data_IF_075965458146
#
_entry.id   IF_075965458146
#
_cell.length_a   1.000
_cell.length_b   1.000
_cell.length_c   1.000
_cell.angle_alpha   90.00
_cell.angle_beta   90.00
_cell.angle_gamma   90.00
#
_symmetry.space_group_name_H-M   'P 1'
#
loop_
_entity.id
_entity.type
_entity.pdbx_description
1 polymer ?
#
# COMPACT_ATOMS: atom_id res chain seq x y z
N UNK A 1 -3.60 -29.87 14.31
CA UNK A 1 -2.42 -29.17 15.14
C UNK A 1 -2.21 -27.69 15.46
N UNK A 2 -3.06 -27.10 16.18
CA UNK A 2 -3.43 -25.22 15.86
C UNK A 2 -2.24 -24.60 16.27
N UNK A 3 -1.73 -23.96 16.08
CA UNK A 3 -0.46 -23.41 16.42
C UNK A 3 -0.94 -22.46 17.06
N UNK A 4 -0.91 -21.99 18.39
CA UNK A 4 -1.56 -21.17 19.37
C UNK A 4 -0.22 -20.40 19.62
N UNK A 5 0.22 -19.24 19.41
CA UNK A 5 1.05 -18.11 19.93
C UNK A 5 1.83 -17.29 19.04
N UNK A 6 1.71 -17.50 17.81
CA UNK A 6 2.28 -15.71 17.05
C UNK A 6 1.38 -14.96 17.36
N UNK A 7 1.59 -13.65 18.12
CA UNK A 7 0.91 -12.47 18.28
C UNK A 7 1.27 -11.63 17.11
N UNK A 8 0.34 -11.73 16.59
CA UNK A 8 0.32 -10.65 14.74
C UNK A 8 1.34 -9.30 15.25
N UNK A 9 2.29 -8.96 14.75
CA UNK A 9 2.48 -7.88 15.00
C UNK A 9 1.89 -6.52 15.14
N UNK A 10 0.18 -6.54 14.67
CA UNK A 10 -0.70 -5.73 15.26
C UNK A 10 -1.00 -5.83 16.31
N UNK A 11 -0.86 -7.00 16.90
CA UNK A 11 -1.37 -7.17 18.62
C UNK A 11 -0.08 -6.60 19.34
N UNK A 12 1.53 -7.09 18.92
CA UNK A 12 2.47 -6.31 19.34
C UNK A 12 2.53 -4.27 19.67
N UNK A 13 2.19 -4.09 18.48
CA UNK A 13 1.77 -2.33 18.68
C UNK A 13 0.73 -1.97 18.95
N UNK A 14 -0.42 -2.64 19.38
CA UNK A 14 -1.44 -2.51 19.74
C UNK A 14 -1.29 -2.07 21.35
N UNK A 15 -0.30 -2.83 21.69
CA UNK A 15 -0.04 -2.75 23.18
C UNK A 15 1.12 -1.65 23.64
N UNK A 16 1.76 -1.07 22.71
CA UNK A 16 2.42 0.02 22.40
C UNK A 16 2.05 1.32 22.57
N UNK A 17 0.66 1.28 22.33
CA UNK A 17 0.06 2.88 21.85
C UNK A 17 -0.07 3.43 21.12
N UNK A 18 0.59 2.64 19.54
CA UNK A 18 0.60 3.21 18.38
C UNK A 18 -0.49 3.05 17.87
N UNK A 19 -1.06 3.99 16.92
CA UNK A 19 -2.01 4.21 16.46
C UNK A 19 -1.77 4.17 15.07
N UNK A 20 -1.82 3.28 14.80
CA UNK A 20 -1.18 2.71 13.29
C UNK A 20 -2.48 2.08 12.66
N UNK A 21 -2.54 2.28 11.19
CA UNK A 21 -3.76 1.56 10.65
C UNK A 21 -3.62 0.15 10.39
N UNK A 22 -5.08 -0.58 10.67
CA UNK A 22 -5.13 -2.20 10.67
C UNK A 22 -5.22 -2.30 9.50
N UNK A 23 -5.78 -2.08 8.30
CA UNK A 23 -5.80 -2.65 7.10
C UNK A 23 -4.42 -1.50 6.10
N UNK A 24 -3.94 -2.34 5.40
CA UNK A 24 -3.32 -1.65 4.46
C UNK A 24 -3.86 -0.63 3.28
N UNK A 25 -5.05 -0.65 2.99
CA UNK A 25 -6.02 0.38 2.01
C UNK A 25 -6.93 1.27 3.07
N UNK A 26 -6.66 1.25 4.42
CA UNK A 26 -7.30 1.77 5.30
C UNK A 26 -6.71 3.31 5.31
N UNK A 27 -7.65 4.47 5.76
CA UNK A 27 -6.97 6.10 5.63
C UNK A 27 -6.29 6.23 6.74
N UNK A 28 -4.95 6.81 6.62
CA UNK A 28 -4.36 6.83 7.89
C UNK A 28 -3.73 8.58 8.04
N UNK A 29 -4.04 9.24 8.74
CA UNK A 29 -3.80 10.55 8.69
C UNK A 29 -2.37 11.14 8.89
N UNK A 30 -1.44 10.25 8.20
CA UNK A 30 0.09 10.42 8.31
C UNK A 30 0.80 11.61 7.79
N UNK A 31 0.74 12.21 7.99
CA UNK A 31 2.02 13.58 7.71
C UNK A 31 3.73 13.38 7.17
N UNK A 32 3.50 13.50 5.85
CA UNK A 32 4.95 13.06 5.30
C UNK A 32 6.09 14.24 4.81
N UNK A 33 7.38 14.18 5.30
CA UNK A 33 8.58 15.02 4.99
C UNK A 33 8.91 15.03 3.39
N UNK A 34 8.93 16.09 2.60
CA UNK A 34 10.29 16.20 1.72
C UNK A 34 11.33 14.69 1.74
N UNK A 35 11.38 13.73 0.84
CA UNK A 35 12.47 13.08 0.92
C UNK A 35 12.30 11.40 1.57
N UNK A 36 11.34 11.81 2.59
CA UNK A 36 10.84 10.32 3.49
C UNK A 36 10.48 9.15 2.32
N UNK A 37 11.15 7.88 2.84
CA UNK A 37 10.61 6.83 2.17
C UNK A 37 9.33 6.12 2.30
N UNK A 38 7.72 5.98 1.59
CA UNK A 38 7.34 5.35 1.56
C UNK A 38 6.75 4.27 0.46
N UNK A 39 5.96 3.97 1.21
CA UNK A 39 4.65 2.79 0.01
C UNK A 39 4.13 2.81 -0.67
N UNK A 40 3.57 3.02 -1.92
CA UNK A 40 2.56 3.37 -2.65
C UNK A 40 1.63 2.22 -3.12
N UNK A 41 0.15 2.32 -2.67
CA UNK A 41 -0.38 1.41 -3.98
C UNK A 41 -1.15 1.90 -5.01
N UNK A 42 -0.74 0.43 -5.93
CA UNK A 42 -0.63 0.90 -7.61
C UNK A 42 -1.74 0.09 -8.37
N UNK A 43 -3.10 0.29 -7.98
CA UNK A 43 -4.20 -0.42 -8.83
C UNK A 43 -3.99 -0.67 -10.33
N UNK A 44 -3.70 -1.45 -10.84
CA UNK A 44 -3.49 -1.86 -12.02
C UNK A 44 -4.48 -2.47 -12.92
N UNK A 45 -4.65 -2.80 -14.34
CA UNK A 45 -5.46 -3.02 -14.70
C UNK A 45 -5.94 -4.57 -14.15
N UNK A 46 -7.44 -4.88 -13.52
CA UNK A 46 -8.16 -5.76 -13.53
C UNK A 46 -7.70 -6.26 -12.01
N UNK A 47 -6.70 -7.33 -11.25
CA UNK A 47 -6.96 -7.87 -9.79
C UNK A 47 -6.14 -7.82 -8.98
N UNK A 48 -4.60 -7.24 -10.04
CA UNK A 48 -3.20 -6.84 -9.80
C UNK A 48 -3.10 -5.79 -8.70
N UNK A 49 -2.91 -5.80 -7.53
CA UNK A 49 -2.83 -4.73 -6.68
C UNK A 49 -1.59 -4.84 -6.09
N UNK A 50 -0.47 -3.85 -6.76
CA UNK A 50 0.95 -3.57 -6.25
C UNK A 50 1.66 -2.66 -4.96
N UNK A 51 1.84 -3.11 -4.33
CA UNK A 51 2.85 -1.89 -3.14
C UNK A 51 4.33 -1.68 -3.74
N UNK A 52 4.67 -0.48 -4.21
CA UNK A 52 5.46 0.09 -4.51
C UNK A 52 6.46 1.04 -3.69
N UNK A 53 7.66 0.81 -3.45
CA UNK A 53 8.73 1.34 -3.37
C UNK A 53 8.90 2.66 -3.42
N UNK A 54 8.26 3.56 -2.45
CA UNK A 54 8.36 5.48 -3.24
C UNK A 54 9.41 6.33 -2.35
N UNK A 55 9.06 7.98 -2.84
CA UNK A 55 9.75 8.86 -2.02
C UNK A 55 8.94 10.15 -2.04
N UNK A 56 8.84 10.69 -1.30
CA UNK A 56 7.85 11.58 -1.20
C UNK A 56 8.87 12.73 -1.84
N UNK A 57 8.55 13.75 -3.09
CA UNK A 57 8.94 14.84 -3.55
C UNK A 57 8.50 15.99 -2.76
N UNK A 58 7.52 16.40 -2.81
CA UNK A 58 6.74 17.52 -1.88
C UNK A 58 5.45 17.52 -1.79
N UNK A 59 5.02 17.89 -0.74
CA UNK A 59 3.66 18.63 -0.08
C UNK A 59 2.88 19.26 -1.81
N UNK A 60 1.85 18.90 -1.93
CA UNK A 60 1.98 19.61 -3.34
C UNK A 60 0.10 21.03 -2.89
N UNK A 61 -0.64 20.32 -2.66
CA UNK A 61 -1.77 20.98 -2.20
C UNK A 61 -3.05 20.18 -1.25
N UNK A 62 -3.52 21.14 -0.80
CA UNK A 62 -4.59 20.84 -0.10
C UNK A 62 -5.76 21.27 -0.29
N UNK A 63 -6.68 19.92 -0.49
CA UNK A 63 -8.43 19.85 -0.71
C UNK A 63 -9.02 19.92 0.47
N UNK A 64 -10.26 21.11 0.82
CA UNK A 64 -10.77 21.11 1.45
C UNK A 64 -11.93 20.37 0.98
N UNK A 65 -12.42 19.82 1.91
CA UNK A 65 -13.83 18.67 1.71
C UNK A 65 -14.86 19.29 2.66
N UNK A 66 -15.90 19.44 3.14
CA UNK A 66 -16.93 19.56 4.19
C UNK A 66 -16.74 19.18 4.93
N UNK A 67 -16.23 18.01 5.51
CA UNK A 67 -15.97 17.11 6.84
C UNK A 67 -14.59 17.10 7.06
N UNK A 68 -13.52 17.48 5.88
CA UNK A 68 -12.33 16.50 6.23
C UNK A 68 -10.92 17.81 5.06
N UNK A 69 -10.00 18.28 5.13
CA UNK A 69 -9.04 18.47 4.66
C UNK A 69 -8.06 17.36 3.72
N UNK A 70 -7.71 16.99 2.87
CA UNK A 70 -6.86 15.90 2.14
C UNK A 70 -5.29 16.79 1.84
N UNK A 71 -4.84 16.26 2.25
CA UNK A 71 -3.37 17.15 2.10
C UNK A 71 -2.91 15.85 1.11
N UNK A 72 -2.18 16.60 -0.60
CA UNK A 72 -1.88 15.99 -1.35
C UNK A 72 -0.22 16.20 -1.47
N UNK A 73 0.67 14.68 -1.70
CA UNK A 73 1.96 15.05 -1.68
C UNK A 73 2.28 14.40 -3.22
N UNK A 74 3.09 14.94 -3.91
CA UNK A 74 3.89 14.33 -5.06
C UNK A 74 4.88 13.14 -4.91
N UNK A 75 4.69 12.08 -5.43
CA UNK A 75 5.64 11.17 -4.90
C UNK A 75 6.01 10.41 -6.20
N UNK A 76 7.43 9.87 -5.93
CA UNK A 76 7.88 8.96 -7.07
C UNK A 76 8.04 7.75 -6.48
N UNK A 77 8.32 7.17 -8.15
CA UNK A 77 8.07 5.42 -7.19
C UNK A 77 8.80 4.92 -8.78
N UNK A 78 9.24 4.04 -9.25
CA UNK A 78 9.62 2.67 -10.47
C UNK A 78 8.81 1.96 -10.56
N UNK A 79 8.64 1.99 -11.94
CA UNK A 79 7.25 1.02 -12.56
C UNK A 79 7.85 0.63 -13.55
N UNK A 80 7.98 -0.51 -14.24
CA UNK A 80 8.61 -1.40 -15.35
C UNK A 80 9.96 -0.14 -15.63
N UNK A 81 10.86 0.10 -14.76
CA UNK A 81 11.75 0.78 -14.65
C UNK A 81 11.49 2.22 -15.13
N UNK A 82 10.67 2.64 -15.53
CA UNK A 82 10.01 3.86 -15.58
C UNK A 82 9.97 4.78 -14.19
N UNK A 83 10.35 6.38 -14.38
CA UNK A 83 9.94 6.60 -12.76
C UNK A 83 8.61 7.53 -13.13
N UNK A 84 7.97 7.30 -12.78
CA UNK A 84 6.65 7.38 -12.27
C UNK A 84 6.51 8.76 -10.85
N UNK A 85 5.84 10.16 -11.45
CA UNK A 85 5.46 10.97 -10.45
C UNK A 85 3.96 10.94 -10.67
N UNK A 86 3.35 10.97 -9.58
CA UNK A 86 1.99 10.88 -8.81
C UNK A 86 1.32 11.79 -7.88
N UNK A 87 0.45 11.85 -7.46
CA UNK A 87 0.05 12.77 -6.40
C UNK A 87 -1.32 11.95 -5.56
N UNK A 88 -0.57 11.46 -4.08
CA UNK A 88 -1.53 10.63 -3.82
C UNK A 88 -2.07 11.51 -2.15
N UNK A 89 -2.90 11.05 -1.25
CA UNK A 89 -3.08 10.98 -0.02
C UNK A 89 -3.20 10.00 0.66
N UNK A 90 -2.80 10.00 2.12
CA UNK A 90 -2.47 9.09 3.32
C UNK A 90 -4.09 9.03 3.64
N UNK A 91 -4.84 9.87 3.20
CA UNK A 91 -6.38 9.82 3.53
C UNK A 91 -6.73 8.65 2.38
N UNK A 92 -6.86 8.59 1.16
CA UNK A 92 -7.10 7.90 0.12
C UNK A 92 -6.64 6.17 0.43
N UNK A 93 -5.97 6.22 1.55
CA UNK A 93 -5.35 4.87 1.58
C UNK A 93 -4.09 4.55 0.66
N UNK A 94 -4.09 4.91 -0.07
CA UNK A 94 -3.43 4.46 -1.43
C UNK A 94 -1.58 4.61 -0.83
N UNK A 95 -1.35 5.26 -0.26
CA UNK A 95 -0.25 5.60 0.60
C UNK A 95 0.28 5.35 1.73
N UNK A 96 1.61 4.86 2.22
CA UNK A 96 1.95 4.33 3.78
C UNK A 96 3.22 4.64 4.27
N UNK A 97 3.75 5.42 5.15
CA UNK A 97 5.22 5.40 5.67
C UNK A 97 5.51 3.97 5.20
N UNK A 98 6.94 4.12 4.82
CA UNK A 98 7.55 3.01 5.10
C UNK A 98 8.70 2.35 6.05
N UNK A 99 7.46 1.37 7.03
CA UNK A 99 7.92 1.12 7.91
C UNK A 99 7.90 -0.44 8.31
N UNK A 100 8.37 -0.96 9.57
CA UNK A 100 8.71 -2.56 9.59
C UNK A 100 7.42 -3.39 9.71
N UNK A 101 6.37 -2.19 10.33
CA UNK A 101 4.71 -2.70 10.36
C UNK A 101 4.08 -2.76 9.45
N UNK A 102 4.16 -1.52 8.39
CA UNK A 102 3.42 -1.28 7.27
C UNK A 102 4.13 -2.77 6.43
N UNK A 103 5.12 -2.57 6.28
CA UNK A 103 5.59 -3.58 5.38
C UNK A 103 5.12 -5.25 6.02
N UNK A 104 4.91 -5.39 6.72
CA UNK A 104 4.12 -6.91 7.45
C UNK A 104 3.04 -6.72 7.23
N UNK A 105 1.96 -5.34 7.52
CA UNK A 105 0.73 -5.35 7.24
C UNK A 105 0.66 -5.72 5.82
N UNK A 106 0.90 -5.03 4.95
CA UNK A 106 1.12 -5.10 3.44
C UNK A 106 1.07 -6.62 3.23
N UNK A 107 2.22 -7.59 3.73
CA UNK A 107 2.51 -9.02 3.59
C UNK A 107 1.52 -9.48 3.98
N UNK A 108 1.25 -9.57 5.17
CA UNK A 108 -0.09 -10.51 5.64
C UNK A 108 -1.23 -10.25 4.92
N UNK A 109 -1.55 -9.30 4.11
CA UNK A 109 -2.59 -9.18 3.47
C UNK A 109 -2.28 -9.70 1.88
N UNK A 110 -1.24 -9.30 1.21
CA UNK A 110 -1.03 -10.07 0.28
C UNK A 110 -1.09 -11.86 -0.24
N UNK A 111 -0.66 -12.12 1.42
CA UNK A 111 -0.18 -13.32 1.59
C UNK A 111 -1.78 -14.04 1.85
N UNK A 112 -2.83 -13.67 2.12
CA UNK A 112 -4.03 -14.22 2.04
C UNK A 112 -3.97 -15.31 1.04
N UNK A 113 -4.55 -16.65 1.13
CA UNK A 113 -4.56 -17.27 0.40
C UNK A 113 -6.11 -16.98 -0.53
N UNK A 114 -5.55 -16.90 -1.96
CA UNK A 114 -6.40 -16.65 -2.94
C UNK A 114 -7.47 -18.28 -3.42
N UNK A 115 -7.92 -18.53 -2.03
CA UNK A 115 -9.11 -19.29 -2.21
C UNK A 115 -10.52 -19.18 -2.72
N UNK A 116 -10.41 -18.96 -3.71
CA UNK A 116 -11.10 -18.40 -4.72
C UNK A 116 -11.01 -18.64 -6.00
N UNK A 117 -11.60 -20.10 -6.42
CA UNK A 117 -10.91 -20.55 -7.59
C UNK A 117 -12.04 -19.91 -8.64
N UNK A 118 -12.67 -19.39 -8.49
CA UNK A 118 -13.41 -18.30 -9.35
C UNK A 118 -12.99 -17.84 -9.95
N UNK A 119 -11.94 -16.75 -9.70
CA UNK A 119 -10.83 -16.04 -10.42
C UNK A 119 -9.44 -16.28 -11.19
N UNK A 120 -9.25 -17.88 -11.04
CA UNK A 120 -8.41 -18.39 -11.95
C UNK A 120 -8.67 -18.46 -13.62
N UNK A 121 -9.84 -17.96 -14.09
CA UNK A 121 -10.25 -17.74 -15.53
C UNK A 121 -10.02 -16.92 -16.11
N UNK A 122 -8.71 -16.31 -16.60
CA UNK A 122 -8.08 -15.37 -17.74
C UNK A 122 -7.01 -15.40 -17.88
N UNK A 123 -6.18 -16.43 -17.50
CA UNK A 123 -4.50 -16.39 -17.64
C UNK A 123 -4.31 -17.01 -18.40
N UNK A 124 -5.48 -17.66 -19.72
CA UNK A 124 -4.98 -18.69 -20.92
C UNK A 124 -5.33 -17.42 -22.26
N UNK A 125 -4.45 -16.58 -22.38
CA UNK A 125 -3.96 -16.33 -23.94
C UNK A 125 -2.76 -15.22 -23.79
N UNK A 126 -1.42 -15.48 -24.15
CA UNK A 126 -0.74 -14.99 -24.26
C UNK A 126 0.67 -15.83 -24.75
N UNK A 127 0.47 -16.75 -25.73
CA UNK A 127 1.19 -17.86 -26.42
C UNK A 127 2.91 -16.95 -27.10
N UNK A 128 3.77 -17.59 -26.50
CA UNK A 128 4.83 -17.89 -27.42
C UNK A 128 5.94 -16.48 -27.32
N UNK A 129 6.83 -17.05 -26.13
CA UNK A 129 8.31 -17.00 -26.41
C UNK A 129 8.81 -18.35 -27.79
N UNK A 130 9.83 -18.19 -28.77
CA UNK A 130 10.38 -19.08 -29.29
C UNK A 130 11.70 -18.11 -29.50
N UNK A 131 12.45 -18.28 -29.02
CA UNK A 131 14.28 -18.18 -28.99
C UNK A 131 14.38 -16.65 -29.88
#
# INVERSE_FOLDING_TARGET
MTIWGLKTVAQVIAASGFEGPQHCDEPWPYQFLPGQHVLVHVRGEGCSSEWFPARVISSTRARQLPNATLQYYMIEYIDSGKIIRKEYSPLDGDVKPDCPYVRELIQEELMWPIDDPTRAVSLSKASRVTW
#
